data_IF_861763493415
#
_entry.id   IF_861763493415
#
_cell.length_a   1.000
_cell.length_b   1.000
_cell.length_c   1.000
_cell.angle_alpha   90.00
_cell.angle_beta   90.00
_cell.angle_gamma   90.00
#
_symmetry.space_group_name_H-M   'P 1'
#
loop_
_entity.id
_entity.type
_entity.pdbx_description
1 polymer ?
#
# COMPACT_ATOMS: atom_id res chain seq x y z
N UNK A 1 -4.67 -8.53 5.10
CA UNK A 1 -4.11 -7.99 5.86
C UNK A 1 -3.12 -6.82 5.60
N UNK A 2 -3.38 -5.62 5.53
CA UNK A 2 -2.94 -4.06 5.38
C UNK A 2 -1.16 -3.89 6.14
N UNK A 3 -0.22 -4.15 5.36
CA UNK A 3 0.62 -3.50 6.28
C UNK A 3 0.45 -1.86 6.67
N UNK A 4 -0.18 -2.03 8.24
CA UNK A 4 -1.03 -0.93 8.94
C UNK A 4 -0.43 -1.58 10.35
N UNK A 5 -0.58 -0.03 11.46
CA UNK A 5 -0.71 -0.57 12.63
C UNK A 5 -1.47 -1.63 13.21
N UNK A 6 -0.59 -2.39 13.80
CA UNK A 6 -1.23 -3.28 14.63
C UNK A 6 -1.70 -2.82 16.27
N UNK A 7 -1.45 -2.28 16.44
CA UNK A 7 -1.91 -1.12 17.78
C UNK A 7 -2.84 -0.39 17.10
N UNK A 8 -3.56 -0.17 18.82
CA UNK A 8 -5.07 0.51 18.46
C UNK A 8 -4.83 1.50 17.91
N UNK A 9 -4.90 2.03 16.63
CA UNK A 9 -5.05 3.47 15.77
C UNK A 9 -6.40 4.19 15.72
N UNK A 10 -6.92 5.01 14.92
CA UNK A 10 -7.65 5.81 14.45
C UNK A 10 -7.93 5.58 12.95
N UNK A 11 -7.11 5.45 12.55
CA UNK A 11 -6.70 5.42 10.74
C UNK A 11 -7.78 5.25 10.09
N UNK A 12 -8.27 3.71 10.51
CA UNK A 12 -9.52 3.41 9.72
C UNK A 12 -11.13 4.24 10.36
N UNK A 13 -10.76 4.56 11.39
CA UNK A 13 -12.17 4.97 11.72
C UNK A 13 -12.44 6.29 11.05
N UNK A 14 -10.75 7.41 11.03
CA UNK A 14 -11.02 8.59 10.05
C UNK A 14 -11.82 7.82 9.12
N UNK A 15 -10.81 7.26 8.17
CA UNK A 15 -11.56 7.05 6.39
C UNK A 15 -13.24 6.83 6.91
N UNK A 16 -13.62 6.07 7.79
CA UNK A 16 -14.81 5.61 7.69
C UNK A 16 -15.81 6.40 8.00
N UNK A 17 -15.37 7.58 8.95
CA UNK A 17 -16.38 8.82 9.70
C UNK A 17 -16.18 9.98 8.04
N UNK A 18 -15.28 10.15 7.45
CA UNK A 18 -15.05 10.54 6.14
C UNK A 18 -15.37 10.15 4.49
N UNK A 19 -16.23 9.03 5.46
CA UNK A 19 -17.02 8.36 4.15
C UNK A 19 -15.81 7.51 2.72
N UNK A 20 -14.44 7.59 3.21
CA UNK A 20 -13.97 6.50 2.58
C UNK A 20 -13.76 5.27 2.56
N UNK A 21 -13.64 4.60 1.81
CA UNK A 21 -13.70 2.94 1.73
C UNK A 21 -12.27 2.16 1.25
N UNK A 22 -11.67 1.40 1.78
CA UNK A 22 -10.38 0.70 0.95
C UNK A 22 -10.73 -0.16 0.21
N UNK A 23 -10.56 -0.18 -0.79
CA UNK A 23 -11.40 -0.95 -1.89
C UNK A 23 -10.18 -2.16 -2.47
N UNK A 24 -8.65 -1.89 -1.88
CA UNK A 24 -7.69 -2.92 -2.46
C UNK A 24 -6.30 -2.85 -1.49
N UNK A 25 -5.97 -3.35 -1.28
CA UNK A 25 -4.71 -3.33 -0.92
C UNK A 25 -3.41 -4.01 -1.60
N UNK A 26 -2.17 -3.42 -1.62
CA UNK A 26 -1.05 -4.56 -2.34
C UNK A 26 -0.76 -5.70 -1.91
N UNK A 27 -0.24 -5.66 -0.63
CA UNK A 27 0.22 -7.11 0.20
C UNK A 27 -0.88 -8.16 -0.01
N UNK A 28 -2.11 -8.31 -0.25
CA UNK A 28 -2.94 -9.08 -0.55
C UNK A 28 -3.04 -9.17 -1.72
N UNK A 29 -1.95 -8.68 -2.69
CA UNK A 29 -2.16 -9.32 -4.26
C UNK A 29 -1.91 -10.43 -4.77
N UNK A 30 -2.75 -11.36 -5.53
CA UNK A 30 -2.37 -12.69 -5.38
C UNK A 30 -1.70 -12.63 -6.58
N UNK A 31 -0.38 -13.29 -7.11
CA UNK A 31 0.72 -13.03 -7.59
C UNK A 31 1.48 -14.26 -8.64
N UNK A 32 1.16 -15.22 -8.06
CA UNK A 32 1.47 -16.50 -8.58
C UNK A 32 1.00 -17.33 -9.43
N UNK A 33 1.48 -17.78 -10.30
CA UNK A 33 1.34 -19.13 -11.43
C UNK A 33 0.62 -20.18 -11.02
N UNK A 34 -0.25 -20.81 -11.79
CA UNK A 34 -1.48 -21.94 -11.38
C UNK A 34 0.25 -22.88 -10.97
N UNK A 35 -0.43 -23.50 -9.46
CA UNK A 35 0.70 -24.94 -8.95
C UNK A 35 0.55 -26.15 -9.57
N UNK A 36 1.91 -26.79 -10.05
CA UNK A 36 1.68 -27.60 -10.50
C UNK A 36 2.20 -29.13 -9.80
N UNK A 37 0.89 -29.49 -9.31
CA UNK A 37 1.15 -30.68 -8.45
C UNK A 37 2.13 -32.17 -8.41
N UNK A 38 2.44 -32.08 -9.82
CA UNK A 38 3.64 -33.22 -10.41
C UNK A 38 4.96 -32.55 -10.43
N UNK A 39 5.56 -30.78 -10.00
CA UNK A 39 6.77 -30.54 -9.71
C UNK A 39 6.49 -29.57 -8.37
N UNK A 40 5.92 -30.49 -7.39
CA UNK A 40 6.04 -29.49 -6.31
C UNK A 40 6.93 -28.18 -5.74
N UNK A 41 8.39 -28.82 -5.64
CA UNK A 41 9.16 -27.85 -5.24
C UNK A 41 9.81 -26.46 -6.42
N UNK A 42 9.93 -27.01 -7.66
CA UNK A 42 9.40 -25.99 -8.54
C UNK A 42 8.40 -25.30 -8.87
N UNK A 43 6.87 -25.27 -8.57
CA UNK A 43 6.03 -24.75 -8.09
C UNK A 43 5.97 -23.74 -7.41
N UNK A 44 6.72 -24.40 -5.77
CA UNK A 44 6.85 -23.93 -4.36
C UNK A 44 7.76 -22.27 -4.97
N UNK A 45 9.15 -22.64 -6.07
CA UNK A 45 10.16 -21.81 -5.86
C UNK A 45 9.70 -20.76 -6.83
N UNK A 46 8.88 -21.40 -7.83
CA UNK A 46 7.76 -20.46 -8.91
C UNK A 46 7.24 -18.98 -7.84
N UNK A 47 6.35 -19.68 -6.95
CA UNK A 47 5.31 -18.94 -6.32
C UNK A 47 6.41 -17.91 -5.56
N UNK A 48 7.27 -18.23 -4.89
CA UNK A 48 8.10 -17.04 -4.00
C UNK A 48 9.19 -16.23 -4.74
N UNK A 49 9.78 -16.74 -6.28
CA UNK A 49 10.26 -15.45 -7.14
C UNK A 49 8.95 -14.92 -7.80
N UNK A 50 8.00 -14.86 -7.58
CA UNK A 50 7.08 -14.10 -8.56
C UNK A 50 5.97 -13.33 -7.82
N UNK A 51 6.94 -12.83 -6.25
CA UNK A 51 6.40 -11.82 -5.80
C UNK A 51 6.56 -10.65 -6.24
N UNK A 52 5.54 -9.56 -6.55
CA UNK A 52 5.97 -8.27 -6.95
C UNK A 52 6.93 -7.30 -6.12
N UNK A 53 6.99 -7.60 -5.15
CA UNK A 53 8.23 -6.71 -4.21
C UNK A 53 9.88 -7.44 -4.44
N UNK A 54 10.13 -8.80 -4.97
CA UNK A 54 10.88 -8.99 -5.80
C UNK A 54 11.58 -8.21 -7.33
N UNK A 55 12.75 -8.08 -6.90
CA UNK A 55 13.22 -7.56 -8.61
C UNK A 55 13.03 -5.69 -8.31
N UNK A 56 13.01 -5.57 -9.45
CA UNK A 56 12.72 -4.07 -9.73
C UNK A 56 11.44 -3.43 -9.22
N UNK A 57 11.33 -2.40 -9.03
CA UNK A 57 10.37 -1.50 -8.22
C UNK A 57 9.22 -1.20 -9.61
N UNK A 58 9.81 -1.65 -10.76
CA UNK A 58 8.82 -1.25 -11.56
C UNK A 58 7.52 -2.58 -11.74
N UNK A 59 7.94 -3.83 -10.99
CA UNK A 59 7.30 -4.72 -10.96
C UNK A 59 5.97 -4.57 -10.00
N UNK A 60 6.67 -3.73 -8.88
CA UNK A 60 5.36 -3.50 -7.46
C UNK A 60 4.59 -1.75 -8.34
N UNK A 61 5.26 -1.14 -9.17
CA UNK A 61 4.24 -0.04 -9.84
C UNK A 61 3.39 -0.97 -10.57
N UNK A 62 3.85 -1.39 -11.52
CA UNK A 62 2.71 -2.67 -12.86
C UNK A 62 1.40 -3.01 -11.90
N UNK A 63 1.93 -3.65 -10.91
CA UNK A 63 0.36 -4.37 -9.95
C UNK A 63 -0.03 -3.02 -9.11
N UNK A 64 0.58 -1.62 -8.67
CA UNK A 64 -0.24 -1.00 -8.06
C UNK A 64 -1.14 0.06 -9.01
N UNK A 65 -0.37 0.10 -10.24
CA UNK A 65 -1.19 0.53 -11.19
C UNK A 65 -2.62 0.28 -11.91
N UNK A 66 -1.99 -1.84 -12.32
CA UNK A 66 -3.52 -2.31 -12.17
C UNK A 66 -4.28 -2.58 -11.71
N UNK A 67 -4.30 -2.71 -10.20
CA UNK A 67 -5.24 -2.85 -9.20
C UNK A 67 -5.65 -1.08 -9.22
N UNK A 68 -5.32 -0.07 -9.46
CA UNK A 68 -6.05 1.45 -9.10
C UNK A 68 -6.70 1.53 -10.37
N UNK A 69 -6.39 1.45 -11.48
CA UNK A 69 -7.77 1.17 -12.40
C UNK A 69 -8.35 -0.07 -12.14
N UNK A 70 -8.28 -1.16 -11.81
CA UNK A 70 -9.22 -2.01 -11.91
C UNK A 70 -10.51 -1.67 -10.48
N UNK A 71 -10.06 -1.33 -9.70
CA UNK A 71 -10.44 -0.91 -8.55
C UNK A 71 -11.06 0.61 -8.43
N UNK A 72 -10.76 1.17 -9.48
CA UNK A 72 -11.35 2.73 -9.73
C UNK A 72 -10.65 3.49 -8.42
N UNK A 73 -9.57 3.38 -7.80
CA UNK A 73 -9.28 3.83 -6.85
C UNK A 73 -9.12 5.58 -7.10
N UNK A 74 -9.77 6.31 -6.29
CA UNK A 74 -9.81 8.33 -6.34
C UNK A 74 -8.25 8.67 -5.76
N UNK A 75 -7.92 7.76 -4.56
CA UNK A 75 -6.77 7.88 -4.03
C UNK A 75 -5.86 6.97 -3.22
N UNK A 76 -4.46 6.87 -3.22
CA UNK A 76 -3.85 6.05 -2.14
C UNK A 76 -2.80 6.35 -0.86
N UNK A 77 -2.99 5.50 -0.26
CA UNK A 77 -2.00 5.65 0.86
C UNK A 77 -0.68 4.50 1.32
N UNK A 78 0.43 5.23 1.35
CA UNK A 78 1.18 4.70 0.97
C UNK A 78 1.75 4.53 3.02
N UNK A 79 1.61 3.18 3.68
CA UNK A 79 2.08 3.30 4.78
C UNK A 79 3.80 3.14 5.15
N UNK A 80 3.91 4.30 5.37
CA UNK A 80 5.96 4.33 5.32
C UNK A 80 6.10 3.84 6.92
N UNK A 81 5.99 2.44 6.69
CA UNK A 81 6.98 1.39 7.79
C UNK A 81 8.20 2.02 8.66
N UNK A 82 8.79 2.55 9.49
CA UNK A 82 9.95 3.01 10.01
C UNK A 82 10.55 1.62 10.03
N UNK A 83 11.84 2.25 9.22
CA UNK A 83 13.20 1.46 9.34
C UNK A 83 12.66 0.36 8.04
N UNK A 84 11.82 0.44 6.92
CA UNK A 84 11.31 -0.38 5.86
C UNK A 84 12.23 0.63 4.81
N UNK A 85 13.36 0.27 4.18
CA UNK A 85 13.61 1.08 3.00
C UNK A 85 13.68 0.48 1.73
N UNK A 86 13.06 -0.37 1.49
CA UNK A 86 12.32 -0.86 0.57
C UNK A 86 11.37 0.23 -0.06
N UNK A 87 10.07 -0.03 0.62
CA UNK A 87 9.00 1.00 0.70
C UNK A 87 9.42 2.45 0.39
N UNK A 88 9.85 3.31 1.35
CA UNK A 88 10.13 4.59 2.03
C UNK A 88 11.20 4.70 0.64
N UNK A 89 12.09 4.06 0.43
CA UNK A 89 13.31 4.31 -0.98
C UNK A 89 11.92 4.39 -2.28
N UNK A 90 10.65 3.69 -2.67
CA UNK A 90 10.45 3.67 -3.66
C UNK A 90 8.88 4.67 -3.43
N UNK A 91 8.75 5.17 -2.46
CA UNK A 91 7.58 6.12 -2.07
C UNK A 91 7.64 7.18 -2.53
N UNK A 92 8.77 7.87 -3.48
CA UNK A 92 8.44 8.97 -4.20
C UNK A 92 7.89 8.72 -6.24
N UNK A 93 8.50 7.28 -6.15
CA UNK A 93 8.33 6.84 -7.81
C UNK A 93 7.34 6.18 -8.00
N UNK A 94 6.54 5.61 -6.85
CA UNK A 94 4.81 5.01 -6.65
C UNK A 94 4.08 6.31 -6.43
N UNK A 95 4.38 7.53 -6.15
CA UNK A 95 3.45 8.60 -5.83
C UNK A 95 3.74 9.19 -7.03
N UNK A 96 4.87 9.53 -7.61
CA UNK A 96 5.07 9.95 -9.46
C UNK A 96 4.45 9.08 -10.42
N UNK A 97 4.38 7.52 -10.23
CA UNK A 97 3.54 7.00 -11.05
C UNK A 97 1.92 6.84 -11.12
N UNK A 98 1.30 7.17 -9.90
CA UNK A 98 -0.40 7.26 -9.73
C UNK A 98 -0.10 8.50 -9.55
N UNK A 99 0.21 9.53 -10.03
CA UNK A 99 0.17 10.86 -10.27
C UNK A 99 -0.07 10.86 -11.74
N UNK A 100 0.59 10.03 -12.56
CA UNK A 100 0.11 9.92 -14.09
C UNK A 100 -0.84 9.30 -14.21
N UNK A 101 -1.76 9.04 -13.51
CA UNK A 101 -3.23 8.53 -13.50
C UNK A 101 -4.18 9.52 -12.75
N UNK A 102 -3.57 10.43 -12.38
CA UNK A 102 -4.57 12.22 -11.53
C UNK A 102 -4.56 11.22 -10.03
N UNK A 103 -3.86 9.91 -9.64
CA UNK A 103 -4.07 9.52 -8.66
C UNK A 103 -3.71 10.01 -7.10
N UNK A 104 -3.57 10.93 -6.22
CA UNK A 104 -3.36 11.60 -5.60
C UNK A 104 -2.64 10.60 -4.46
N UNK A 105 -1.68 10.96 -4.20
CA UNK A 105 -0.97 10.00 -3.23
C UNK A 105 -0.61 10.44 -1.54
N UNK A 106 -0.63 10.12 -0.54
CA UNK A 106 -0.67 10.57 0.96
C UNK A 106 0.92 9.37 1.05
N UNK A 107 1.64 9.93 1.71
CA UNK A 107 2.93 8.88 1.82
C UNK A 107 2.74 9.47 3.77
N UNK A 108 2.61 8.32 4.53
CA UNK A 108 1.65 8.60 5.87
C UNK A 108 2.85 7.65 6.49
N UNK A 109 4.03 8.35 7.06
CA UNK A 109 4.76 7.61 7.88
C UNK A 109 4.75 7.06 9.66
N UNK A 110 5.12 6.40 9.96
CA UNK A 110 4.26 5.83 11.25
C UNK A 110 5.26 4.42 10.96
N UNK A 111 4.98 3.49 12.44
CA UNK A 111 5.33 2.30 12.86
C UNK A 111 4.28 1.08 12.95
N UNK A 112 4.50 0.07 12.52
CA UNK A 112 3.67 -0.99 12.24
C UNK A 112 3.12 -1.63 13.93
N UNK A 113 4.40 -1.41 14.52
CA UNK A 113 4.28 -2.11 16.25
C UNK A 113 4.42 -1.20 17.35
N UNK A 114 5.73 -0.26 17.27
CA UNK A 114 5.90 0.83 18.15
C UNK A 114 4.73 1.73 17.70
N UNK A 115 3.60 1.99 18.83
CA UNK A 115 3.06 2.84 18.73
C UNK A 115 3.99 4.04 19.06
N UNK A 116 5.27 4.62 19.89
CA UNK A 116 5.72 5.38 20.31
C UNK A 116 6.43 6.00 19.52
N UNK A 117 6.89 5.27 18.24
CA UNK A 117 7.38 5.70 16.69
C UNK A 117 5.96 6.43 15.96
N UNK A 118 5.07 6.98 16.05
CA UNK A 118 4.08 7.38 15.23
C UNK A 118 3.07 8.44 16.26
N UNK A 119 3.40 9.55 15.08
CA UNK A 119 2.71 11.03 16.01
C UNK A 119 1.09 10.80 15.71
N UNK A 120 0.07 10.29 16.71
CA UNK A 120 -1.24 10.05 16.56
C UNK A 120 -2.25 11.57 15.70
N UNK A 121 -1.40 12.27 16.33
CA UNK A 121 -1.98 14.27 16.33
C UNK A 121 -1.87 14.57 14.69
N UNK A 122 -0.20 14.26 14.50
CA UNK A 122 0.02 14.12 13.24
C UNK A 122 -0.39 13.50 12.03
N UNK A 123 -0.78 12.29 12.42
CA UNK A 123 -1.43 11.39 11.22
C UNK A 123 -2.75 12.04 11.27
N UNK A 124 -3.34 12.01 12.10
CA UNK A 124 -4.71 12.44 11.74
C UNK A 124 -5.09 13.59 11.10
N UNK A 125 -4.39 14.54 11.25
CA UNK A 125 -4.28 16.21 10.38
C UNK A 125 -3.64 15.89 9.07
N UNK A 126 -2.66 14.89 8.75
CA UNK A 126 -1.98 14.66 7.54
C UNK A 126 -3.35 13.57 6.84
N UNK A 127 -3.71 12.71 7.62
CA UNK A 127 -4.99 12.37 6.95
C UNK A 127 -6.38 13.07 6.80
N UNK A 128 -6.63 13.81 7.28
CA UNK A 128 -7.64 14.63 7.22
C UNK A 128 -7.42 15.93 6.06
N UNK A 129 -6.64 16.19 6.25
CA UNK A 129 -6.01 17.03 4.79
C UNK A 129 -5.92 16.29 3.50
N UNK A 130 -5.97 15.00 3.59
CA UNK A 130 -5.79 14.00 2.40
C UNK A 130 -6.98 13.72 2.37
N UNK A 131 -7.80 13.76 2.99
CA UNK A 131 -9.76 13.37 2.45
C UNK A 131 -10.24 14.36 1.74
N UNK A 132 -9.33 15.97 2.11
CA UNK A 132 -10.12 17.30 1.72
C UNK A 132 -9.69 17.10 0.41
N UNK A 133 -8.53 16.71 -0.15
CA UNK A 133 -7.91 16.94 -1.51
C UNK A 133 -8.93 15.72 -2.20
N UNK A 134 -9.02 14.40 -2.04
CA UNK A 134 -9.85 13.93 -2.24
C UNK A 134 -11.39 14.05 -2.91
N UNK A 135 -11.85 15.16 -1.90
CA UNK A 135 -13.12 15.51 -1.93
C UNK A 135 -13.63 16.71 -2.75
N UNK A 136 -12.20 17.11 -3.38
CA UNK A 136 -11.84 18.81 -4.28
C UNK A 136 -12.34 18.43 -5.73
#
# INVERSE_FOLDING_TARGET
AALKPYYKNEIFDILERENCRVVFEEINYIYWPELDCKRPFESLAKKMLSHFLVGRIDNRIDVILKAARDYKVDGAILFSHWGCRQSNGGARIIKDSLNKLNIPTLVLDGDCVDQNNSSQGQLKTRLQGFVEILNS
#
